data_IF_389698112213
#
_entry.id   IF_389698112213
#
_cell.length_a   1.000
_cell.length_b   1.000
_cell.length_c   1.000
_cell.angle_alpha   90.00
_cell.angle_beta   90.00
_cell.angle_gamma   90.00
#
_symmetry.space_group_name_H-M   'P 1'
#
loop_
_entity.id
_entity.type
_entity.pdbx_description
1 polymer ?
#
# COMPACT_ATOMS: atom_id res chain seq x y z
N UNK A 1 -57.78 -11.08 -62.34
CA UNK A 1 -56.58 -10.74 -62.43
C UNK A 1 -55.99 -9.36 -62.31
N UNK A 2 -55.24 -9.13 -61.58
CA UNK A 2 -54.90 -7.71 -60.62
C UNK A 2 -53.98 -8.55 -59.69
N UNK A 3 -52.55 -7.90 -59.53
CA UNK A 3 -51.75 -6.90 -60.31
C UNK A 3 -50.17 -7.17 -60.46
N UNK A 4 -49.32 -6.64 -60.92
CA UNK A 4 -48.45 -7.20 -61.47
C UNK A 4 -47.13 -5.52 -60.73
N UNK A 5 -46.05 -5.70 -59.94
CA UNK A 5 -44.90 -4.65 -60.00
C UNK A 5 -44.95 -3.53 -59.66
N UNK A 6 -44.36 -2.81 -58.76
CA UNK A 6 -42.67 -2.97 -57.91
C UNK A 6 -43.06 -1.22 -57.44
N UNK A 7 -42.35 -1.52 -56.12
CA UNK A 7 -40.62 -0.87 -55.96
C UNK A 7 -40.19 -1.27 -54.52
N UNK A 8 -38.65 -1.63 -54.83
CA UNK A 8 -37.43 -1.17 -53.90
C UNK A 8 -37.83 -1.33 -52.79
N UNK A 9 -36.96 -1.77 -52.20
CA UNK A 9 -36.65 -2.02 -50.50
C UNK A 9 -35.79 -1.84 -50.53
N UNK A 10 -34.46 -0.78 -49.80
CA UNK A 10 -33.33 -0.81 -49.49
C UNK A 10 -32.83 -1.34 -48.50
N UNK A 11 -31.79 -2.37 -48.54
CA UNK A 11 -31.56 -3.50 -47.73
C UNK A 11 -30.62 -1.91 -46.69
N UNK A 12 -30.65 -1.65 -45.86
CA UNK A 12 -29.85 -0.75 -44.82
C UNK A 12 -29.11 -1.66 -43.87
N UNK A 13 -27.57 -1.64 -44.18
CA UNK A 13 -26.71 -2.41 -43.57
C UNK A 13 -26.23 -1.58 -42.26
N UNK A 14 -27.07 -1.65 -41.45
CA UNK A 14 -26.88 -1.13 -39.94
C UNK A 14 -25.09 -1.28 -39.71
N UNK A 15 -24.47 -0.86 -39.52
CA UNK A 15 -23.23 -0.89 -39.07
C UNK A 15 -23.00 -0.44 -37.76
N UNK A 16 -23.17 -1.40 -36.76
CA UNK A 16 -22.95 -1.13 -34.68
C UNK A 16 -21.65 -0.55 -35.01
N UNK A 17 -21.59 0.55 -34.68
CA UNK A 17 -20.15 1.25 -33.95
C UNK A 17 -19.88 0.64 -32.74
N UNK A 18 -18.83 -0.53 -32.53
CA UNK A 18 -18.08 -0.85 -31.17
C UNK A 18 -17.64 0.25 -30.61
N UNK A 19 -17.84 1.29 -29.72
CA UNK A 19 -17.62 1.97 -29.02
C UNK A 19 -16.98 1.15 -27.98
N UNK A 20 -15.47 1.49 -28.01
CA UNK A 20 -14.15 0.68 -27.20
C UNK A 20 -14.82 1.44 -25.74
N UNK A 21 -14.97 1.97 -24.95
CA UNK A 21 -14.62 2.94 -23.88
C UNK A 21 -13.72 2.10 -22.70
N UNK A 22 -12.22 2.71 -23.24
CA UNK A 22 -11.32 2.17 -22.09
C UNK A 22 -11.67 3.16 -21.09
N UNK A 23 -11.98 2.28 -20.04
CA UNK A 23 -12.31 2.78 -18.93
C UNK A 23 -11.05 2.53 -17.93
N UNK A 24 -10.39 4.04 -17.87
CA UNK A 24 -9.49 3.63 -16.98
C UNK A 24 -9.75 2.92 -15.60
N UNK A 25 -9.08 1.67 -15.46
CA UNK A 25 -9.10 0.93 -14.23
C UNK A 25 -8.42 1.62 -13.35
N UNK A 26 -9.04 1.94 -12.04
CA UNK A 26 -8.08 2.22 -10.80
C UNK A 26 -7.72 1.28 -10.19
N UNK A 27 -6.12 2.06 -9.53
CA UNK A 27 -5.68 1.03 -9.40
C UNK A 27 -5.31 0.77 -8.09
N UNK A 28 -4.43 -0.21 -7.64
CA UNK A 28 -4.06 -0.33 -5.85
C UNK A 28 -4.77 1.04 -5.28
N UNK A 29 -3.78 1.41 -5.18
CA UNK A 29 -2.91 3.16 -4.85
C UNK A 29 -3.93 4.18 -4.95
N UNK A 30 -5.23 3.85 -5.57
CA UNK A 30 -6.04 4.72 -5.88
C UNK A 30 -7.99 4.55 -4.57
N UNK A 31 -7.54 3.33 -4.57
CA UNK A 31 -7.89 2.43 -3.18
C UNK A 31 -7.68 2.04 -1.80
N UNK A 32 -6.65 2.58 -2.07
CA UNK A 32 -5.68 2.29 -0.40
C UNK A 32 -5.11 3.83 0.40
N UNK A 33 -5.33 3.65 1.12
CA UNK A 33 -5.05 5.03 2.09
C UNK A 33 -4.60 4.36 3.33
N UNK A 34 -3.31 5.08 3.83
CA UNK A 34 -2.31 4.72 4.92
C UNK A 34 -2.94 5.23 6.02
N UNK A 35 -2.85 4.86 7.49
CA UNK A 35 -3.46 5.58 8.60
C UNK A 35 -2.18 5.65 10.07
N UNK A 36 -1.99 6.42 10.92
CA UNK A 36 -0.97 5.37 11.83
C UNK A 36 0.25 5.52 11.50
N UNK A 37 0.97 5.83 10.60
CA UNK A 37 2.04 6.01 9.94
C UNK A 37 3.22 6.57 10.54
N UNK A 38 4.42 5.71 11.51
CA UNK A 38 5.27 5.80 11.99
C UNK A 38 6.63 5.09 11.87
N UNK A 39 7.92 5.54 12.30
CA UNK A 39 9.11 4.97 12.50
C UNK A 39 9.57 4.96 14.12
N UNK A 40 10.03 3.83 14.12
CA UNK A 40 10.49 3.83 15.54
C UNK A 40 12.28 4.02 15.53
N UNK A 41 12.61 4.82 15.80
CA UNK A 41 13.70 5.19 15.66
C UNK A 41 14.82 4.54 16.47
N UNK A 42 16.04 4.02 16.30
CA UNK A 42 16.82 3.24 17.50
C UNK A 42 18.16 3.66 17.53
N UNK A 43 19.57 4.02 18.24
CA UNK A 43 20.28 4.84 18.11
C UNK A 43 21.24 4.27 17.55
N UNK A 44 22.14 5.23 16.98
CA UNK A 44 23.24 4.57 16.09
C UNK A 44 22.41 3.98 14.85
N UNK A 45 23.46 3.35 13.99
CA UNK A 45 22.89 3.11 12.52
C UNK A 45 22.64 1.83 12.56
N UNK A 46 21.77 1.12 13.64
CA UNK A 46 20.39 0.38 13.92
C UNK A 46 19.41 0.38 12.58
N UNK A 47 18.66 -0.36 12.14
CA UNK A 47 18.31 -0.39 10.99
C UNK A 47 16.67 -0.16 12.23
N UNK A 48 15.59 0.82 11.40
CA UNK A 48 14.17 1.01 12.21
C UNK A 48 13.50 0.37 11.38
N UNK A 49 12.29 0.70 12.65
CA UNK A 49 11.06 -0.24 11.84
C UNK A 49 10.02 0.99 11.57
N UNK A 50 9.38 0.94 10.57
CA UNK A 50 8.07 1.23 10.50
C UNK A 50 6.74 0.82 10.35
N UNK A 51 6.14 1.12 10.44
CA UNK A 51 4.37 1.09 11.03
C UNK A 51 3.51 1.65 10.35
N UNK A 52 2.48 1.30 9.80
CA UNK A 52 1.05 1.62 9.34
C UNK A 52 -0.31 0.88 9.19
N UNK A 53 -0.90 1.67 9.46
CA UNK A 53 -2.52 0.75 9.08
C UNK A 53 -2.74 0.80 7.74
N UNK A 54 -2.64 0.16 6.79
CA UNK A 54 -3.40 0.09 5.34
C UNK A 54 -4.80 -0.41 5.24
N UNK A 55 -5.57 0.27 4.80
CA UNK A 55 -6.98 0.46 4.52
C UNK A 55 -7.43 0.10 3.26
N UNK A 56 -8.08 -0.58 2.82
CA UNK A 56 -8.27 -1.23 1.43
C UNK A 56 -9.77 -1.02 1.32
N UNK A 57 -10.43 0.29 0.38
CA UNK A 57 -11.66 0.45 0.07
C UNK A 57 -12.28 -0.39 -0.82
N UNK A 58 -11.51 -1.04 -2.09
CA UNK A 58 -11.79 -1.52 -2.85
C UNK A 58 -12.36 -2.91 -2.49
N UNK A 59 -13.37 -3.47 -3.75
CA UNK A 59 -13.74 -4.78 -3.77
C UNK A 59 -12.61 -6.35 -3.70
N UNK A 60 -11.61 -5.89 -4.12
CA UNK A 60 -10.88 -6.92 -4.51
C UNK A 60 -9.51 -7.04 -3.59
N UNK A 61 -9.03 -7.78 -3.07
CA UNK A 61 -7.41 -7.97 -2.05
C UNK A 61 -6.51 -6.80 -2.68
N UNK A 62 -5.51 -6.29 -2.21
CA UNK A 62 -4.48 -5.85 -2.38
C UNK A 62 -3.47 -6.48 -2.48
N UNK A 63 -1.87 -6.32 -2.77
CA UNK A 63 -0.89 -6.87 -2.08
C UNK A 63 -0.07 -5.77 -1.83
N UNK A 64 0.64 -5.45 -0.76
CA UNK A 64 1.66 -4.68 -0.35
C UNK A 64 2.79 -5.56 -1.17
N UNK A 65 4.05 -5.44 -1.82
CA UNK A 65 5.16 -5.28 -2.10
C UNK A 65 6.39 -5.06 -1.75
N UNK A 66 6.75 -3.96 -0.65
CA UNK A 66 7.35 -3.47 -0.06
C UNK A 66 7.06 -1.39 -0.45
N UNK A 67 8.47 -1.21 -0.15
CA UNK A 67 8.31 0.42 -0.38
C UNK A 67 9.75 0.76 -0.72
N UNK A 68 10.15 1.74 -0.86
CA UNK A 68 11.06 2.94 -0.72
C UNK A 68 11.39 4.17 0.20
N UNK A 69 12.39 4.50 0.37
CA UNK A 69 12.68 5.90 0.90
C UNK A 69 13.26 6.53 0.48
N UNK A 70 12.65 8.32 0.71
CA UNK A 70 14.13 9.12 0.86
C UNK A 70 15.38 9.46 1.47
N UNK A 71 15.15 8.99 2.80
CA UNK A 71 15.69 8.89 4.07
C UNK A 71 16.93 7.73 4.32
N UNK A 72 16.71 6.40 3.69
CA UNK A 72 17.28 5.00 3.57
C UNK A 72 17.19 4.47 2.45
N UNK A 73 18.68 3.87 2.68
CA UNK A 73 18.99 2.88 1.30
C UNK A 73 17.90 1.51 0.63
N UNK A 74 17.91 1.01 1.64
CA UNK A 74 16.62 -0.15 1.83
C UNK A 74 15.70 -0.22 2.01
N UNK A 75 14.49 -0.70 1.84
CA UNK A 75 13.28 -0.98 3.18
C UNK A 75 12.79 -2.55 2.17
N UNK A 76 12.80 -3.17 3.72
CA UNK A 76 12.29 -4.44 3.32
C UNK A 76 10.64 -4.78 4.28
N UNK A 77 9.83 -5.77 3.16
CA UNK A 77 8.52 -5.75 4.15
C UNK A 77 9.23 -6.97 5.58
N UNK A 78 8.69 -7.22 6.19
CA UNK A 78 9.07 -8.30 7.55
C UNK A 78 8.13 -8.41 8.31
N UNK A 79 8.12 -10.29 8.66
CA UNK A 79 7.13 -10.52 9.80
C UNK A 79 8.16 -11.19 10.78
N UNK A 80 7.65 -10.40 11.93
CA UNK A 80 8.19 -11.02 13.32
C UNK A 80 7.25 -11.75 13.99
N UNK A 81 7.79 -13.10 14.19
CA UNK A 81 7.03 -14.04 14.65
C UNK A 81 7.73 -14.50 16.01
N UNK A 82 7.19 -15.54 16.85
CA UNK A 82 7.29 -16.19 18.13
C UNK A 82 7.24 -17.48 17.78
N UNK A 83 8.34 -18.28 17.85
CA UNK A 83 8.35 -19.37 17.93
C UNK A 83 9.66 -20.60 18.55
N UNK A 84 8.68 -21.30 19.48
CA UNK A 84 9.81 -21.55 20.39
C UNK A 84 10.02 -20.96 21.49
N UNK A 85 9.49 -19.62 21.93
CA UNK A 85 9.68 -19.17 22.75
C UNK A 85 10.93 -18.13 22.24
N UNK A 86 11.24 -17.99 20.98
CA UNK A 86 12.64 -17.23 20.43
C UNK A 86 11.92 -15.90 19.38
N UNK A 87 12.42 -15.15 19.42
CA UNK A 87 11.44 -14.54 18.50
C UNK A 87 12.42 -14.15 16.99
N UNK A 88 11.69 -14.53 16.17
CA UNK A 88 12.62 -14.73 14.40
C UNK A 88 11.71 -13.34 13.92
N UNK A 89 12.43 -12.45 13.07
CA UNK A 89 12.20 -11.64 11.95
C UNK A 89 12.79 -12.88 10.78
N UNK A 90 11.52 -12.09 9.57
CA UNK A 90 11.81 -13.28 8.53
C UNK A 90 11.27 -12.08 7.53
N UNK A 91 11.98 -11.74 6.12
CA UNK A 91 11.81 -11.29 5.25
C UNK A 91 10.56 -12.07 5.01
N UNK A 92 8.99 -11.16 4.04
CA UNK A 92 8.49 -11.63 3.43
C UNK A 92 8.14 -11.27 2.23
N UNK A 93 7.86 -12.02 1.42
CA UNK A 93 7.57 -11.06 -0.49
C UNK A 93 6.02 -10.47 -0.33
N UNK A 94 5.24 -10.67 -0.07
CA UNK A 94 3.86 -9.90 0.07
C UNK A 94 3.13 -9.71 1.60
N UNK A 95 2.01 -8.73 1.74
CA UNK A 95 1.25 -8.65 2.13
C UNK A 95 -0.13 -7.84 2.01
N UNK A 96 -0.85 -9.16 1.98
CA UNK A 96 -2.36 -9.24 1.57
C UNK A 96 -3.36 -7.65 2.41
N UNK A 97 -3.85 -6.76 2.27
CA UNK A 97 -5.27 -6.19 2.41
C UNK A 97 -6.32 -6.27 1.58
N UNK A 98 -7.19 -7.32 2.95
CA UNK A 98 -8.40 -7.88 2.35
C UNK A 98 -9.27 -6.78 1.60
N UNK A 99 -10.00 -6.82 0.73
CA UNK A 99 -10.96 -6.43 -0.01
C UNK A 99 -11.94 -5.88 1.73
N UNK A 100 -12.44 -4.43 1.14
CA UNK A 100 -12.89 -3.71 1.93
C UNK A 100 -12.31 -3.55 3.70
N UNK A 101 -11.18 -4.04 3.59
CA UNK A 101 -10.74 -4.45 5.06
C UNK A 101 -8.69 -3.52 5.26
N UNK A 102 -8.55 -4.22 6.28
CA UNK A 102 -7.30 -3.45 6.65
C UNK A 102 -5.65 -4.63 6.74
N UNK A 103 -4.67 -3.97 6.84
CA UNK A 103 -3.40 -5.09 7.01
C UNK A 103 -2.93 -3.84 8.39
N UNK A 104 -2.55 -4.18 9.09
CA UNK A 104 -1.79 -3.68 10.31
C UNK A 104 0.00 -4.20 10.08
N UNK A 105 0.24 -2.72 9.99
CA UNK A 105 1.55 -2.99 10.07
C UNK A 105 2.34 -2.84 11.62
N UNK A 106 2.68 -4.02 12.62
CA UNK A 106 2.53 -3.29 13.81
C UNK A 106 3.81 -3.50 14.48
N UNK A 107 4.16 -3.40 16.10
CA UNK A 107 5.51 -4.16 16.58
C UNK A 107 4.82 -5.56 16.80
N UNK A 108 6.16 -6.95 16.78
CA UNK A 108 5.79 -7.84 16.75
C UNK A 108 4.61 -8.80 15.84
N UNK A 109 4.35 -7.98 14.88
CA UNK A 109 3.88 -8.55 13.29
C UNK A 109 4.65 -8.25 12.47
N UNK A 110 3.68 -7.67 11.08
CA UNK A 110 4.65 -7.17 10.04
C UNK A 110 4.57 -5.68 10.47
N UNK A 111 6.18 -5.78 9.75
CA UNK A 111 6.61 -4.41 9.76
C UNK A 111 7.66 -3.51 8.50
N UNK A 112 7.68 -2.67 8.05
CA UNK A 112 8.94 -2.05 7.22
C UNK A 112 10.29 -2.20 7.66
N UNK A 113 11.25 -2.85 7.75
CA UNK A 113 12.53 -2.55 8.11
C UNK A 113 13.03 -2.03 7.15
N UNK A 114 13.51 -0.90 7.89
CA UNK A 114 14.75 0.32 7.38
C UNK A 114 15.97 0.27 7.63
N UNK A 115 16.68 0.20 6.58
CA UNK A 115 17.95 -0.14 6.63
C UNK A 115 19.07 0.91 5.57
N UNK A 116 20.10 1.32 6.13
CA UNK A 116 21.26 2.20 6.41
C UNK A 116 20.58 3.76 5.79
N UNK A 117 20.26 4.58 6.70
CA UNK A 117 19.58 5.60 6.68
C UNK A 117 20.87 6.45 6.16
N UNK A 118 20.45 6.84 5.08
CA UNK A 118 21.87 8.27 4.44
C UNK A 118 21.69 9.18 5.12
N UNK A 119 20.90 9.65 5.97
CA UNK A 119 21.33 10.86 7.15
C UNK A 119 20.04 10.53 8.40
N UNK A 120 20.91 10.82 9.39
CA UNK A 120 20.52 10.81 11.11
C UNK A 120 19.19 11.44 10.45
N UNK A 121 18.13 10.16 11.28
CA UNK A 121 16.64 10.95 11.24
C UNK A 121 16.38 10.89 13.26
N UNK A 122 15.70 11.53 13.48
CA UNK A 122 15.70 11.84 14.50
C UNK A 122 13.64 11.78 15.35
N UNK A 123 13.71 11.49 15.91
CA UNK A 123 12.85 11.62 16.74
C UNK A 123 12.07 13.09 16.82
N UNK A 124 10.89 13.04 16.08
CA UNK A 124 9.87 14.26 15.21
C UNK A 124 10.54 14.63 13.71
N UNK A 125 11.31 13.86 13.55
CA UNK A 125 11.20 13.93 11.82
C UNK A 125 10.32 13.61 11.02
N UNK A 126 9.86 13.59 10.02
CA UNK A 126 8.61 12.86 8.87
C UNK A 126 9.81 12.67 7.64
N UNK A 127 9.09 11.57 7.54
CA UNK A 127 10.02 10.66 6.46
C UNK A 127 8.96 10.06 6.00
N UNK A 128 9.13 10.31 4.55
CA UNK A 128 8.21 10.00 3.13
C UNK A 128 8.78 8.62 2.88
N UNK A 129 7.94 7.66 2.78
CA UNK A 129 7.97 6.22 2.06
C UNK A 129 7.27 6.13 1.06
N UNK A 130 7.40 5.29 0.04
CA UNK A 130 6.59 4.88 -1.10
C UNK A 130 6.03 3.85 -1.04
N UNK A 131 5.46 3.39 -0.52
CA UNK A 131 5.10 2.34 -0.91
C UNK A 131 4.34 1.49 -2.12
N UNK A 132 4.96 0.22 -2.35
CA UNK A 132 4.65 -0.43 -3.70
C UNK A 132 3.43 -1.59 -4.05
N UNK A 133 2.51 -1.75 -4.31
CA UNK A 133 1.66 -3.01 -4.45
C UNK A 133 1.78 -3.29 -6.03
N UNK A 134 1.62 -5.04 -6.18
CA UNK A 134 1.28 -5.83 -6.70
C UNK A 134 1.29 -5.93 -8.33
N UNK A 135 0.40 -4.75 -8.30
CA UNK A 135 -0.19 -3.91 -9.61
C UNK A 135 0.77 -2.76 -10.02
N UNK A 136 1.44 -2.80 -9.75
CA UNK A 136 2.83 -1.90 -9.59
C UNK A 136 2.23 -0.30 -9.59
N UNK A 137 1.64 0.06 -8.70
CA UNK A 137 0.81 1.30 -8.31
C UNK A 137 1.59 1.64 -6.55
N UNK A 138 1.74 2.66 -6.56
CA UNK A 138 2.59 3.23 -5.09
C UNK A 138 1.86 4.31 -4.89
N UNK A 139 1.67 4.00 -3.43
CA UNK A 139 1.07 5.06 -2.33
C UNK A 139 2.16 5.85 -1.98
N UNK A 140 2.73 7.14 -1.90
CA UNK A 140 3.34 8.13 -1.31
C UNK A 140 3.22 8.52 0.60
N UNK A 141 3.63 7.88 1.46
CA UNK A 141 3.28 8.12 2.65
C UNK A 141 3.94 8.54 3.78
N UNK A 142 3.66 9.78 4.76
CA UNK A 142 4.56 10.65 5.42
C UNK A 142 4.46 9.68 6.81
N UNK A 143 5.59 9.39 7.10
CA UNK A 143 5.35 8.65 8.59
C UNK A 143 6.65 9.84 9.87
N UNK A 144 5.64 9.39 10.63
CA UNK A 144 6.68 10.70 11.44
C UNK A 144 7.53 9.53 12.91
N UNK A 145 9.26 9.88 12.74
CA UNK A 145 10.12 9.44 13.35
C UNK A 145 9.62 9.59 14.81
N UNK A 146 9.58 8.14 15.55
CA UNK A 146 9.68 8.06 17.47
C UNK A 146 10.68 8.01 17.73
N UNK A 147 10.80 7.97 18.98
CA UNK A 147 11.92 7.32 19.84
C UNK A 147 11.85 5.58 20.25
N UNK A 148 12.47 5.44 20.65
CA UNK A 148 12.76 3.78 20.43
C UNK A 148 11.83 3.03 21.75
N UNK A 149 11.25 3.89 22.62
CA UNK A 149 10.21 3.55 23.58
C UNK A 149 9.37 3.60 23.32
N UNK A 150 8.57 4.41 22.07
CA UNK A 150 7.19 3.97 21.38
C UNK A 150 6.56 2.50 21.03
N UNK A 151 5.53 2.14 21.73
CA UNK A 151 5.10 1.20 21.48
C UNK A 151 3.70 0.77 20.71
N UNK A 152 3.21 1.94 20.02
CA UNK A 152 2.08 2.25 19.14
C UNK A 152 2.11 3.26 18.40
N UNK A 153 0.90 3.59 17.44
CA UNK A 153 0.65 4.85 16.81
C UNK A 153 0.28 5.82 17.66
N UNK A 154 0.33 5.84 19.08
CA UNK A 154 0.21 6.74 20.19
C UNK A 154 -0.48 8.41 19.36
N UNK A 155 -1.32 8.07 20.07
CA UNK A 155 -2.59 9.23 20.27
C UNK A 155 -1.66 10.33 21.48
N UNK A 156 -0.99 11.95 20.88
CA UNK A 156 -0.06 12.43 21.89
C UNK A 156 -0.69 12.04 23.20
N UNK A 157 -0.02 11.31 23.97
CA UNK A 157 -0.29 10.94 25.80
C UNK A 157 0.46 12.53 25.94
N UNK A 158 -0.75 13.55 26.23
CA UNK A 158 -0.82 14.63 27.47
C UNK A 158 -0.64 14.23 28.99
N UNK A 159 0.30 14.54 29.50
CA UNK A 159 0.63 14.68 30.74
C UNK A 159 1.16 13.25 31.42
N UNK A 160 2.14 12.93 32.34
CA UNK A 160 1.96 13.41 33.77
C UNK A 160 2.96 14.38 34.10
#
# INVERSE_FOLDING_TARGET
MKPTRRPFLNAGLLLAGLLLTNGVQATAADHVHASNAWIRVLPGALPAGAYVTLHNDSAQPVALTGATSTAYAEVMLHHSSTAGGMSRMSMVDTLTVPAHGEAVLAPAGYHLMLMKAKTPVKPGDTVKLTLKFSDGSTLATDFAARPANAIDAGEPHSGH
#
